data_IF_768941986082
#
_entry.id   IF_768941986082
#
_cell.length_a   1.000
_cell.length_b   1.000
_cell.length_c   1.000
_cell.angle_alpha   90.00
_cell.angle_beta   90.00
_cell.angle_gamma   90.00
#
_symmetry.space_group_name_H-M   'P 1'
#
loop_
_entity.id
_entity.type
_entity.pdbx_description
1 polymer ?
#
# COMPACT_ATOMS: atom_id res chain seq x y z
N UNK A 1 60.70 63.78 -5.22
CA UNK A 1 60.99 64.65 -4.43
C UNK A 1 60.39 63.92 -3.26
N UNK A 2 60.91 63.71 -1.83
CA UNK A 2 60.10 63.88 -0.68
C UNK A 2 58.39 63.11 -0.49
N UNK A 3 58.80 62.41 0.49
CA UNK A 3 58.20 61.82 1.68
C UNK A 3 56.87 62.18 2.52
N UNK A 4 57.10 61.29 3.35
CA UNK A 4 55.92 61.33 4.49
C UNK A 4 54.11 60.87 3.99
N UNK A 5 53.57 60.48 4.96
CA UNK A 5 53.09 60.03 6.32
C UNK A 5 52.10 59.29 6.79
N UNK A 6 52.55 58.49 7.95
CA UNK A 6 51.13 57.80 8.15
C UNK A 6 49.86 58.24 8.72
N UNK A 7 49.03 57.28 8.35
CA UNK A 7 47.98 56.86 9.09
C UNK A 7 47.43 55.66 9.26
N UNK A 8 46.54 54.87 10.49
CA UNK A 8 46.28 53.78 11.12
C UNK A 8 45.27 53.44 9.68
N UNK A 9 45.06 51.81 10.22
CA UNK A 9 43.93 50.84 10.76
C UNK A 9 44.13 49.68 9.79
N UNK A 10 43.74 48.59 11.43
CA UNK A 10 43.28 47.59 11.01
C UNK A 10 43.39 46.20 9.78
N UNK A 11 43.20 45.01 10.65
CA UNK A 11 42.66 43.84 9.96
C UNK A 11 44.24 42.78 9.32
N UNK A 12 44.61 42.04 10.35
CA UNK A 12 45.03 40.73 9.94
C UNK A 12 44.77 40.08 11.15
N UNK A 13 43.53 39.93 11.61
CA UNK A 13 43.16 38.53 12.86
C UNK A 13 43.22 37.17 12.40
N UNK A 14 45.13 37.19 12.34
CA UNK A 14 45.38 35.77 11.58
C UNK A 14 45.55 34.78 13.19
N UNK A 15 44.81 35.34 14.47
CA UNK A 15 45.27 33.97 15.63
C UNK A 15 44.24 33.44 16.31
N UNK A 16 42.88 33.73 15.37
CA UNK A 16 41.73 33.17 16.48
C UNK A 16 40.97 32.20 15.52
N UNK A 17 41.53 31.52 14.72
CA UNK A 17 41.39 30.81 14.00
C UNK A 17 40.06 29.09 14.58
N UNK A 18 40.33 29.17 16.27
CA UNK A 18 40.69 27.82 16.89
C UNK A 18 39.19 27.82 17.99
N UNK A 19 38.35 29.10 17.97
CA UNK A 19 37.75 28.97 19.05
C UNK A 19 36.51 29.59 19.04
N UNK A 20 35.22 28.71 18.15
CA UNK A 20 33.94 28.82 17.52
C UNK A 20 33.55 27.72 17.20
N UNK A 21 34.27 26.72 17.25
CA UNK A 21 33.52 25.60 16.73
C UNK A 21 32.39 24.41 17.75
N UNK A 22 33.03 25.19 19.10
CA UNK A 22 32.76 24.51 20.03
C UNK A 22 31.49 24.30 21.11
N UNK A 23 30.45 25.68 19.70
CA UNK A 23 29.09 26.20 20.74
C UNK A 23 27.90 26.50 20.06
N UNK A 24 27.79 25.66 18.92
CA UNK A 24 26.25 25.15 18.46
C UNK A 24 25.96 24.08 18.30
N UNK A 25 26.23 23.56 19.43
CA UNK A 25 25.47 21.92 19.74
C UNK A 25 24.93 22.13 20.93
N UNK A 26 23.37 22.88 20.94
CA UNK A 26 22.56 22.33 21.97
C UNK A 26 21.09 23.40 21.80
N UNK A 27 20.83 23.99 20.91
CA UNK A 27 19.34 24.31 20.25
C UNK A 27 18.57 24.10 19.23
N UNK A 28 17.95 22.50 19.16
CA UNK A 28 17.39 22.38 18.48
C UNK A 28 16.60 20.95 18.41
N UNK A 29 16.44 20.99 19.78
CA UNK A 29 15.86 20.14 20.87
C UNK A 29 14.42 20.42 21.36
N UNK A 30 13.77 20.90 20.33
CA UNK A 30 12.24 21.84 20.62
C UNK A 30 11.34 21.77 19.15
N UNK A 31 11.61 20.54 18.78
CA UNK A 31 10.07 20.39 17.87
C UNK A 31 10.10 19.07 17.77
N UNK A 32 9.06 18.60 19.00
CA UNK A 32 8.16 17.53 19.02
C UNK A 32 7.27 17.24 17.75
N UNK A 33 7.73 17.20 16.73
CA UNK A 33 7.05 16.38 16.02
C UNK A 33 6.22 15.12 16.08
N UNK A 34 5.17 15.28 16.75
CA UNK A 34 4.29 14.33 16.51
C UNK A 34 3.92 13.79 15.53
N UNK A 35 5.15 13.14 14.64
CA UNK A 35 4.65 11.65 13.93
C UNK A 35 3.87 10.73 14.08
N UNK A 36 2.42 11.28 13.78
CA UNK A 36 1.69 10.02 14.26
C UNK A 36 2.41 8.72 13.36
N UNK A 37 2.52 7.69 14.33
CA UNK A 37 3.35 6.36 14.22
C UNK A 37 2.65 5.92 12.84
N UNK A 38 3.05 6.76 11.38
CA UNK A 38 3.23 5.72 10.33
C UNK A 38 3.87 4.75 10.63
N UNK A 39 3.70 3.49 11.45
CA UNK A 39 3.53 2.18 11.34
C UNK A 39 3.90 1.56 9.44
N UNK A 40 5.47 1.58 8.75
CA UNK A 40 5.39 1.57 8.10
C UNK A 40 4.46 -0.32 7.74
N UNK A 41 3.16 0.04 7.18
CA UNK A 41 2.57 -0.82 6.70
C UNK A 41 3.65 -1.61 5.95
N UNK A 42 4.45 -2.98 6.98
CA UNK A 42 5.19 -3.69 5.87
C UNK A 42 4.08 -4.30 5.07
N UNK A 43 5.18 -3.81 3.79
CA UNK A 43 4.20 -4.19 2.57
C UNK A 43 3.88 -5.13 2.33
N UNK A 44 2.49 -5.91 3.12
CA UNK A 44 2.16 -7.42 3.50
C UNK A 44 2.22 -8.00 1.98
N UNK A 45 3.33 -9.13 2.55
CA UNK A 45 3.01 -9.70 1.37
C UNK A 45 2.56 -9.70 0.23
N UNK A 46 3.56 -9.66 -1.22
CA UNK A 46 2.17 -8.76 -2.09
C UNK A 46 1.84 -10.21 -2.76
N UNK A 47 0.30 -9.41 -2.90
CA UNK A 47 -0.62 -10.55 -3.55
C UNK A 47 -0.07 -11.97 -4.32
N UNK A 48 -1.16 -12.91 -4.08
CA UNK A 48 -1.01 -14.20 -4.45
C UNK A 48 -0.83 -14.59 -6.31
N UNK A 49 -0.92 -13.43 -6.66
CA UNK A 49 -0.16 -13.06 -8.53
C UNK A 49 1.00 -12.47 -7.82
N UNK A 50 1.30 -11.58 -7.46
CA UNK A 50 2.68 -10.88 -7.15
C UNK A 50 4.39 -12.15 -6.91
N UNK A 51 3.10 -12.75 -5.49
CA UNK A 51 4.03 -13.65 -5.74
C UNK A 51 4.58 -14.78 -6.30
N UNK A 52 3.65 -15.16 -7.48
CA UNK A 52 3.96 -16.18 -8.35
C UNK A 52 4.86 -15.50 -9.59
N UNK A 53 5.68 -14.18 -9.07
CA UNK A 53 6.60 -13.48 -10.40
C UNK A 53 6.10 -12.62 -11.54
N UNK A 54 4.38 -12.58 -11.20
CA UNK A 54 4.04 -11.41 -12.15
C UNK A 54 3.97 -9.66 -11.70
N UNK A 55 3.87 -8.83 -12.70
CA UNK A 55 3.51 -7.50 -12.29
C UNK A 55 2.34 -7.39 -12.10
N UNK A 56 1.91 -6.44 -10.98
CA UNK A 56 0.21 -5.30 -10.95
C UNK A 56 -0.24 -5.39 -12.66
N UNK A 57 0.48 -4.95 -13.33
CA UNK A 57 -0.79 -4.65 -14.32
C UNK A 57 -0.67 -5.84 -15.18
N UNK A 58 0.44 -7.48 -15.38
CA UNK A 58 -0.42 -8.66 -15.60
C UNK A 58 -1.48 -9.22 -14.26
N UNK A 59 -1.29 -8.98 -13.46
CA UNK A 59 -2.35 -9.49 -12.05
C UNK A 59 -3.76 -8.91 -13.17
N UNK A 60 -3.61 -7.53 -12.90
CA UNK A 60 -5.10 -6.95 -13.52
C UNK A 60 -5.42 -7.08 -14.87
N UNK A 61 -4.66 -7.64 -15.65
CA UNK A 61 -5.02 -7.88 -17.06
C UNK A 61 -5.34 -9.18 -16.71
N UNK A 62 -5.23 -10.18 -15.77
CA UNK A 62 -5.34 -11.95 -16.11
C UNK A 62 -6.58 -11.38 -14.65
N UNK A 63 -6.99 -10.78 -14.28
CA UNK A 63 -8.02 -10.76 -13.01
C UNK A 63 -9.31 -10.71 -14.36
N UNK A 64 -8.91 -9.24 -15.29
CA UNK A 64 -10.04 -9.18 -16.03
C UNK A 64 -10.24 -9.89 -17.26
N UNK A 65 -9.62 -10.56 -17.50
CA UNK A 65 -9.89 -11.83 -18.53
C UNK A 65 -9.88 -13.09 -17.85
N UNK A 66 -10.32 -13.44 -16.91
CA UNK A 66 -10.95 -14.64 -16.08
C UNK A 66 -12.25 -14.04 -15.53
N UNK A 67 -13.00 -12.63 -15.33
CA UNK A 67 -13.91 -11.88 -15.52
C UNK A 67 -14.73 -12.57 -16.49
N UNK A 68 -14.25 -11.63 -17.65
CA UNK A 68 -14.85 -11.93 -19.00
C UNK A 68 -14.59 -13.53 -19.25
N UNK A 69 -13.88 -14.07 -19.49
CA UNK A 69 -14.10 -16.00 -19.12
C UNK A 69 -15.19 -16.38 -18.54
N UNK A 70 -15.76 -15.61 -17.58
CA UNK A 70 -16.66 -16.31 -16.66
C UNK A 70 -17.89 -15.41 -16.80
N UNK A 71 -18.29 -14.38 -18.24
CA UNK A 71 -19.19 -13.72 -17.90
C UNK A 71 -19.41 -13.17 -16.94
N UNK A 72 -18.47 -12.59 -15.99
CA UNK A 72 -18.91 -11.75 -15.04
C UNK A 72 -19.33 -10.21 -15.25
N UNK A 73 -20.32 -9.61 -15.72
CA UNK A 73 -20.36 -8.64 -16.25
C UNK A 73 -19.86 -6.97 -15.40
N UNK A 74 -19.29 -6.09 -15.59
CA UNK A 74 -18.81 -5.22 -14.97
C UNK A 74 -18.64 -3.81 -15.81
N UNK A 75 -18.92 -2.40 -15.48
CA UNK A 75 -19.26 -1.05 -16.02
C UNK A 75 -18.01 -0.77 -16.90
N UNK A 76 -16.61 -0.77 -15.81
CA UNK A 76 -15.65 -0.55 -15.99
C UNK A 76 -14.32 -1.49 -15.58
N UNK A 77 -13.25 -1.44 -16.01
CA UNK A 77 -12.29 -2.59 -15.79
C UNK A 77 -11.48 -1.90 -14.28
N UNK A 78 -11.13 -0.64 -14.01
CA UNK A 78 -10.68 -0.05 -13.10
C UNK A 78 -11.73 -0.21 -12.08
N UNK A 79 -12.83 -0.24 -12.18
CA UNK A 79 -13.55 -0.32 -10.41
C UNK A 79 -13.96 -1.84 -10.23
N UNK A 80 -13.80 -2.52 -11.45
CA UNK A 80 -14.18 -4.25 -10.98
C UNK A 80 -12.84 -4.37 -10.29
N UNK A 81 -11.55 -3.98 -10.93
CA UNK A 81 -10.20 -4.22 -10.46
C UNK A 81 -9.95 -3.79 -9.03
N UNK A 82 -10.65 -2.47 -8.67
CA UNK A 82 -10.65 -2.10 -6.81
C UNK A 82 -11.59 -2.84 -6.54
N UNK A 83 -13.03 -3.55 -6.95
CA UNK A 83 -13.84 -4.00 -6.11
C UNK A 83 -12.92 -5.44 -5.80
N UNK A 84 -12.38 -6.06 -6.48
CA UNK A 84 -11.56 -7.37 -6.64
C UNK A 84 -10.29 -7.10 -5.29
N UNK A 85 -10.20 -6.21 -4.99
CA UNK A 85 -9.03 -5.78 -4.16
C UNK A 85 -10.08 -5.62 -2.60
N UNK A 86 -10.81 -4.92 -2.84
CA UNK A 86 -11.78 -4.63 -1.64
C UNK A 86 -12.47 -5.82 -1.00
N UNK A 87 -12.25 -7.34 -1.93
CA UNK A 87 -13.31 -8.70 -1.72
C UNK A 87 -11.90 -9.10 -1.30
N UNK A 88 -10.87 -9.07 -1.50
CA UNK A 88 -9.41 -9.84 -1.36
C UNK A 88 -8.88 -9.35 -0.15
N UNK A 89 -9.00 -7.93 0.19
CA UNK A 89 -8.59 -6.82 1.49
C UNK A 89 -9.94 -7.84 2.80
N UNK A 90 -10.85 -7.22 2.63
CA UNK A 90 -11.64 -8.35 3.43
C UNK A 90 -11.62 -9.53 3.92
N UNK A 91 -11.22 -10.33 3.28
CA UNK A 91 -11.91 -12.00 3.51
C UNK A 91 -10.16 -12.28 3.84
N UNK A 92 -8.96 -11.46 3.91
CA UNK A 92 -7.86 -12.01 4.52
C UNK A 92 -8.05 -10.89 5.63
N UNK A 93 -8.75 -10.48 5.90
CA UNK A 93 -9.01 -10.10 7.66
C UNK A 93 -10.17 -11.23 8.05
N UNK A 94 -10.83 -11.82 6.96
CA UNK A 94 -12.61 -12.67 7.69
C UNK A 94 -12.06 -13.87 6.94
N UNK A 95 -11.27 -14.52 7.11
CA UNK A 95 -10.77 -15.60 5.88
C UNK A 95 -12.21 -17.36 6.35
N UNK A 96 -13.17 -16.92 6.13
CA UNK A 96 -13.93 -17.88 6.80
C UNK A 96 -15.67 -17.68 5.96
N UNK A 97 -16.06 -19.11 5.76
CA UNK A 97 -17.70 -19.26 5.15
C UNK A 97 -18.28 -18.13 5.23
N UNK A 98 -18.61 -17.61 6.88
CA UNK A 98 -19.40 -16.21 6.86
C UNK A 98 -19.04 -15.09 6.22
N UNK A 99 -17.62 -14.90 6.32
CA UNK A 99 -17.20 -13.85 5.38
C UNK A 99 -17.09 -13.83 3.69
N UNK A 100 -17.27 -14.72 3.51
CA UNK A 100 -17.85 -15.28 1.61
C UNK A 100 -19.31 -14.91 1.79
N UNK A 101 -19.92 -15.27 2.83
CA UNK A 101 -21.58 -15.13 3.06
C UNK A 101 -22.02 -13.76 2.54
N UNK A 102 -21.11 -12.99 3.45
CA UNK A 102 -21.15 -11.31 3.78
C UNK A 102 -20.99 -10.66 2.67
N UNK A 103 -19.80 -11.30 2.43
CA UNK A 103 -19.52 -10.38 0.76
C UNK A 103 -20.13 -10.93 -0.36
N UNK A 104 -21.13 -11.83 -0.41
CA UNK A 104 -21.68 -12.72 -1.44
C UNK A 104 -22.91 -11.39 -1.44
N UNK A 105 -23.68 -11.38 -0.18
CA UNK A 105 -24.73 -10.69 -0.23
C UNK A 105 -24.73 -9.55 -0.53
N UNK A 106 -23.41 -8.93 -0.20
CA UNK A 106 -22.94 -7.53 -0.48
C UNK A 106 -22.65 -7.13 -1.49
N UNK A 107 -22.56 -8.02 -2.69
CA UNK A 107 -22.20 -7.86 -4.13
C UNK A 107 -23.67 -8.24 -4.54
N UNK A 108 -24.25 -8.99 -4.24
CA UNK A 108 -25.68 -9.29 -4.66
C UNK A 108 -26.76 -8.03 -4.49
N UNK A 109 -26.36 -7.24 -3.61
CA UNK A 109 -27.21 -6.32 -3.51
C UNK A 109 -27.01 -4.99 -3.66
N UNK A 110 -25.59 -4.60 -4.23
CA UNK A 110 -24.98 -4.07 -5.12
C UNK A 110 -25.05 -3.93 -6.45
N UNK A 111 -25.58 -4.82 -7.08
CA UNK A 111 -25.18 -5.69 -8.63
C UNK A 111 -26.83 -6.45 -8.86
N UNK A 112 -28.01 -5.47 -8.78
CA UNK A 112 -29.25 -6.05 -9.56
C UNK A 112 -29.16 -7.34 -10.49
N UNK A 113 -29.61 -8.26 -10.61
CA UNK A 113 -29.87 -9.45 -10.79
C UNK A 113 -28.37 -10.32 -11.25
N UNK A 114 -27.60 -10.27 -10.21
CA UNK A 114 -26.73 -11.03 -9.98
C UNK A 114 -27.31 -12.29 -9.03
N UNK A 115 -26.86 -13.01 -9.35
CA UNK A 115 -26.99 -14.80 -8.42
C UNK A 115 -26.05 -14.96 -7.55
N UNK A 116 -26.47 -15.91 -6.43
CA UNK A 116 -25.17 -16.47 -5.30
C UNK A 116 -23.63 -16.56 -6.11
N UNK A 117 -24.47 -17.48 -7.30
CA UNK A 117 -22.94 -18.09 -7.98
C UNK A 117 -22.21 -17.16 -8.63
N UNK A 118 -22.55 -15.86 -9.55
CA UNK A 118 -22.03 -14.93 -10.14
C UNK A 118 -21.16 -14.41 -8.69
N UNK A 119 -21.56 -14.13 -8.10
CA UNK A 119 -21.03 -13.51 -6.65
C UNK A 119 -20.00 -14.27 -6.06
N UNK A 120 -19.92 -15.05 -5.98
CA UNK A 120 -19.19 -16.30 -5.23
C UNK A 120 -17.81 -16.77 -6.30
N UNK A 121 -18.32 -16.47 -7.74
CA UNK A 121 -17.23 -16.39 -8.36
C UNK A 121 -16.50 -15.33 -8.88
N UNK A 122 -17.17 -14.10 -8.83
CA UNK A 122 -16.38 -13.00 -8.37
C UNK A 122 -15.70 -13.16 -7.31
N UNK A 123 -15.93 -13.12 -5.89
CA UNK A 123 -15.07 -13.63 -4.99
C UNK A 123 -13.53 -14.35 -5.35
N UNK A 124 -14.19 -15.63 -5.76
CA UNK A 124 -12.97 -16.47 -6.28
C UNK A 124 -11.99 -16.20 -7.13
N UNK A 125 -12.48 -15.33 -8.11
CA UNK A 125 -11.20 -14.60 -9.13
C UNK A 125 -10.69 -13.44 -8.31
N UNK A 126 -11.43 -12.89 -7.45
CA UNK A 126 -10.58 -11.63 -6.61
C UNK A 126 -9.78 -12.66 -5.49
N UNK A 127 -9.71 -13.75 -4.94
CA UNK A 127 -8.98 -13.71 -4.12
C UNK A 127 -7.87 -14.37 -4.65
N UNK A 128 -8.22 -15.55 -6.16
CA UNK A 128 -6.85 -16.21 -6.94
C UNK A 128 -6.01 -14.80 -7.26
N UNK A 129 -6.15 -13.67 -7.31
CA UNK A 129 -5.36 -12.88 -7.78
C UNK A 129 -5.00 -11.66 -6.75
N UNK A 130 -5.67 -11.39 -5.83
CA UNK A 130 -5.16 -10.40 -5.29
C UNK A 130 -5.07 -10.44 -4.09
N UNK A 131 -5.80 -11.84 -3.05
CA UNK A 131 -5.54 -12.69 -1.95
C UNK A 131 -4.46 -12.44 -1.40
N UNK A 132 -3.89 -12.30 -0.39
CA UNK A 132 -2.39 -12.85 0.09
C UNK A 132 -2.35 -14.52 -0.15
N UNK A 133 -0.90 -14.61 0.05
CA UNK A 133 -0.77 -16.38 -0.48
C UNK A 133 -1.49 -17.23 0.63
N UNK A 134 -1.67 -18.16 0.32
CA UNK A 134 -2.75 -19.35 1.57
C UNK A 134 -4.07 -18.65 1.59
N UNK A 135 -4.70 -17.34 1.24
CA UNK A 135 -6.09 -16.83 1.45
C UNK A 135 -7.02 -18.14 0.81
N UNK A 136 -6.83 -18.47 -0.78
CA UNK A 136 -7.79 -19.46 -1.11
C UNK A 136 -7.94 -20.74 -0.51
N UNK A 137 -6.60 -21.51 0.13
CA UNK A 137 -6.69 -22.81 0.33
C UNK A 137 -7.26 -22.47 1.83
N UNK A 138 -7.13 -21.23 2.47
CA UNK A 138 -7.90 -21.40 3.73
C UNK A 138 -9.47 -21.17 3.50
N UNK A 139 -9.50 -20.82 2.76
CA UNK A 139 -11.28 -20.16 2.28
C UNK A 139 -11.71 -21.99 1.62
N UNK A 140 -10.57 -22.46 0.70
CA UNK A 140 -11.47 -24.03 0.44
C UNK A 140 -11.44 -24.44 1.50
N UNK A 141 -10.29 -24.93 2.86
CA UNK A 141 -10.30 -25.64 3.80
C UNK A 141 -11.87 -25.04 4.28
N UNK A 142 -12.12 -24.04 5.14
CA UNK A 142 -13.02 -23.87 6.18
C UNK A 142 -14.46 -24.11 4.78
N UNK A 143 -14.53 -24.08 3.64
CA UNK A 143 -15.69 -24.43 3.17
C UNK A 143 -15.56 -26.56 3.13
N UNK A 144 -14.77 -26.61 3.15
CA UNK A 144 -15.16 -28.29 3.15
C UNK A 144 -15.29 -29.31 4.64
N UNK A 145 -14.87 -28.06 5.41
CA UNK A 145 -15.61 -28.13 7.16
C UNK A 145 -16.83 -27.45 7.53
N UNK A 146 -17.60 -27.34 6.52
CA UNK A 146 -18.88 -26.47 6.66
C UNK A 146 -20.07 -27.88 6.41
#
# INVERSE_FOLDING_TARGET
MAACSMSKGSDVGLLRSFTKILLAMTIVLASLLVTPSVVPLARAEGTACESRGFDLADCDRMYITDLDRRNLTYNEPGNAIRIGHVIADYLAGHPTMKGVTVMANKIIKDNPGWTPQMAVSLIKVAVHYYGPPGLEERLESAASAA
#
